data_IF_108970499641
#
_entry.id   IF_108970499641
#
_cell.length_a   1.000
_cell.length_b   1.000
_cell.length_c   1.000
_cell.angle_alpha   90.00
_cell.angle_beta   90.00
_cell.angle_gamma   90.00
#
_symmetry.space_group_name_H-M   'P 1'
#
loop_
_entity.id
_entity.type
_entity.pdbx_description
1 polymer ?
#
# COMPACT_ATOMS: atom_id res chain seq x y z
N UNK A 1 -4.61 -9.83 3.02
CA UNK A 1 -3.86 -8.20 3.14
C UNK A 1 -3.08 -8.13 4.96
N UNK A 2 -2.37 -7.31 5.34
CA UNK A 2 -2.17 -7.40 6.63
C UNK A 2 -2.68 -6.80 7.44
N UNK A 3 -3.62 -6.21 7.09
CA UNK A 3 -4.98 -5.65 7.99
C UNK A 3 -6.15 -6.10 7.72
N UNK A 4 -6.40 -7.48 7.09
CA UNK A 4 -7.28 -8.29 7.24
C UNK A 4 -8.55 -7.81 6.73
N UNK A 5 -8.84 -6.36 6.35
CA UNK A 5 -9.45 -5.58 5.63
C UNK A 5 -9.66 -6.28 3.78
N UNK A 6 -10.86 -6.72 3.39
CA UNK A 6 -10.95 -6.73 1.76
C UNK A 6 -11.26 -5.99 1.09
N UNK A 7 -10.50 -5.57 -0.18
CA UNK A 7 -10.44 -4.64 -1.38
C UNK A 7 -11.54 -4.16 -1.29
N UNK A 8 -12.94 -4.75 -1.55
CA UNK A 8 -14.08 -4.52 -1.36
C UNK A 8 -14.57 -3.70 -0.66
N UNK A 9 -14.17 -3.48 1.01
CA UNK A 9 -14.33 -2.61 2.24
C UNK A 9 -14.21 -1.36 1.40
N UNK A 10 -13.13 -0.80 0.61
CA UNK A 10 -12.82 0.08 0.00
C UNK A 10 -13.49 0.80 -0.72
N UNK A 11 -13.48 -0.33 -1.79
CA UNK A 11 -14.89 0.03 -2.86
C UNK A 11 -16.43 0.50 -2.34
N UNK A 12 -16.69 -0.38 -1.03
CA UNK A 12 -18.10 0.14 -0.86
C UNK A 12 -17.80 1.34 0.48
N UNK A 13 -16.90 2.19 0.31
CA UNK A 13 -16.83 3.34 1.40
C UNK A 13 -17.57 4.31 1.35
N UNK A 14 -18.58 4.36 2.79
CA UNK A 14 -19.13 5.90 2.39
C UNK A 14 -19.01 6.78 1.94
N UNK A 15 -19.85 7.80 1.11
CA UNK A 15 -19.41 9.34 1.34
C UNK A 15 -18.40 9.98 1.92
N UNK A 16 -19.31 9.69 3.54
CA UNK A 16 -18.53 10.31 4.85
C UNK A 16 -17.31 9.97 5.01
N UNK A 17 -17.00 8.38 4.71
CA UNK A 17 -15.54 7.70 5.20
C UNK A 17 -14.42 7.77 4.11
N UNK A 18 -14.76 8.03 2.45
CA UNK A 18 -14.28 9.04 1.63
C UNK A 18 -13.63 10.36 2.00
N UNK A 19 -14.36 11.05 2.53
CA UNK A 19 -14.09 12.50 2.99
C UNK A 19 -13.30 12.25 4.14
N UNK A 20 -13.43 11.91 5.14
CA UNK A 20 -12.59 10.70 6.38
C UNK A 20 -11.37 10.71 5.58
N UNK A 21 -10.90 9.87 4.96
CA UNK A 21 -9.95 9.12 4.31
C UNK A 21 -8.91 10.43 3.27
N UNK A 22 -9.59 11.54 2.51
CA UNK A 22 -9.23 12.27 2.06
C UNK A 22 -8.53 13.24 2.95
N UNK A 23 -8.81 13.88 4.38
CA UNK A 23 -8.82 14.32 5.37
C UNK A 23 -7.60 13.48 5.80
N UNK A 24 -7.41 12.14 6.47
CA UNK A 24 -6.19 11.57 6.58
C UNK A 24 -5.22 11.92 5.75
N UNK A 25 -4.83 11.77 4.32
CA UNK A 25 -4.39 11.30 3.33
C UNK A 25 -3.32 12.86 3.12
N UNK A 26 -4.68 14.18 2.92
CA UNK A 26 -4.01 15.68 3.26
C UNK A 26 -3.08 15.91 4.23
N UNK A 27 -3.83 15.51 5.67
CA UNK A 27 -2.76 15.23 6.79
C UNK A 27 -1.33 14.78 7.08
N UNK A 28 -1.46 13.60 6.52
CA UNK A 28 -0.38 13.00 6.20
C UNK A 28 0.90 13.75 5.64
N UNK A 29 0.31 14.31 4.35
CA UNK A 29 1.42 15.17 3.90
C UNK A 29 1.51 16.56 4.24
N UNK A 30 0.69 17.48 4.67
CA UNK A 30 0.68 18.27 5.54
C UNK A 30 1.90 18.27 6.60
N UNK A 31 1.54 17.21 8.15
CA UNK A 31 2.41 16.95 8.49
C UNK A 31 3.94 16.07 8.48
N UNK A 32 3.65 15.93 7.66
CA UNK A 32 5.28 15.09 6.87
C UNK A 32 5.59 13.80 7.68
N UNK A 33 4.16 12.85 8.39
CA UNK A 33 4.36 12.20 8.97
C UNK A 33 3.45 10.77 8.51
N UNK A 34 4.06 10.13 8.11
CA UNK A 34 3.62 8.60 7.53
C UNK A 34 2.91 7.80 8.87
N UNK A 35 1.93 7.10 9.19
CA UNK A 35 1.43 6.49 10.27
C UNK A 35 2.17 5.17 10.43
N UNK A 36 2.94 4.87 11.58
CA UNK A 36 3.76 3.79 11.43
C UNK A 36 3.42 2.12 11.03
N UNK A 37 1.90 1.85 11.31
CA UNK A 37 1.50 0.81 11.60
C UNK A 37 0.97 0.19 10.12
N UNK A 38 0.73 1.60 8.92
CA UNK A 38 0.61 1.55 7.33
C UNK A 38 2.20 0.99 6.86
N UNK A 39 3.71 1.49 7.44
CA UNK A 39 4.60 1.35 7.15
C UNK A 39 5.17 -0.66 7.29
N UNK A 40 4.14 -1.19 8.32
CA UNK A 40 4.13 -2.65 8.33
C UNK A 40 4.24 -2.87 7.14
N UNK A 41 4.90 -4.08 6.55
CA UNK A 41 4.54 -5.07 5.15
C UNK A 41 4.80 -6.81 5.27
N UNK A 42 3.89 -7.13 4.99
CA UNK A 42 3.85 -8.59 5.39
C UNK A 42 4.80 -9.16 4.19
N UNK A 43 5.67 -9.73 4.42
CA UNK A 43 6.52 -10.15 3.50
C UNK A 43 6.00 -11.23 3.20
N UNK A 44 5.71 -11.74 1.83
CA UNK A 44 5.47 -13.52 1.10
C UNK A 44 6.52 -13.96 0.03
N UNK A 45 6.67 -15.13 0.35
CA UNK A 45 7.58 -15.47 -0.46
C UNK A 45 7.57 -16.25 -1.82
N UNK A 46 7.18 -15.50 -2.75
CA UNK A 46 6.87 -15.81 -4.02
C UNK A 46 7.59 -17.33 -4.83
N UNK A 47 7.53 -18.39 -5.47
CA UNK A 47 8.63 -19.23 -5.94
C UNK A 47 8.71 -18.73 -7.21
N UNK A 48 9.85 -18.69 -7.61
CA UNK A 48 10.76 -18.90 -9.00
C UNK A 48 10.05 -19.79 -9.71
N UNK A 49 9.65 -20.06 -11.09
CA UNK A 49 9.14 -20.77 -11.67
C UNK A 49 10.63 -21.74 -11.88
N UNK A 50 10.18 -23.41 -12.24
CA UNK A 50 11.25 -23.90 -12.62
C UNK A 50 12.45 -23.94 -11.40
N UNK A 51 12.52 -23.46 -10.55
CA UNK A 51 13.64 -23.94 -9.32
C UNK A 51 13.03 -24.14 -8.01
N UNK A 52 14.22 -24.81 -6.95
CA UNK A 52 13.68 -26.10 -6.32
C UNK A 52 13.58 -24.69 -4.91
N UNK A 53 12.08 -25.09 -4.04
CA UNK A 53 11.13 -24.34 -3.27
C UNK A 53 12.26 -23.94 -2.00
N UNK A 54 12.85 -24.88 -1.58
CA UNK A 54 13.61 -24.79 -0.26
C UNK A 54 15.34 -23.81 -0.43
N UNK A 55 15.47 -23.12 -1.64
CA UNK A 55 16.62 -22.83 -1.95
C UNK A 55 16.12 -20.60 -1.66
N UNK A 56 16.77 -19.82 -0.82
CA UNK A 56 16.40 -18.79 -0.84
C UNK A 56 16.49 -17.72 -2.08
N UNK A 57 17.41 -18.22 -2.77
CA UNK A 57 17.44 -17.42 -4.15
C UNK A 57 16.47 -17.79 -5.18
N UNK A 58 15.85 -18.85 -4.66
CA UNK A 58 14.82 -19.46 -5.61
C UNK A 58 13.34 -18.83 -5.42
N UNK A 59 13.05 -17.87 -4.42
CA UNK A 59 12.11 -16.72 -3.76
C UNK A 59 12.21 -15.33 -4.23
N UNK A 60 11.14 -14.74 -4.27
CA UNK A 60 10.84 -13.54 -4.55
C UNK A 60 10.14 -13.18 -3.50
N UNK A 61 10.59 -12.26 -2.48
CA UNK A 61 9.91 -11.79 -1.77
C UNK A 61 9.34 -10.75 -1.91
N UNK A 62 7.93 -10.79 -1.66
CA UNK A 62 6.98 -9.39 -2.57
C UNK A 62 6.15 -9.07 -0.78
N UNK A 63 6.76 -7.15 -0.82
CA UNK A 63 6.13 -7.15 0.65
C UNK A 63 4.26 -6.60 0.20
N UNK A 64 3.49 -6.60 1.39
CA UNK A 64 1.68 -6.59 1.21
C UNK A 64 2.16 -5.66 1.98
N UNK A 65 1.50 -4.58 1.84
CA UNK A 65 1.24 -3.52 2.16
C UNK A 65 -0.80 -3.18 2.71
N UNK A 66 -0.40 -2.68 3.50
CA UNK A 66 -1.88 -2.26 4.21
C UNK A 66 -2.89 -1.64 2.90
N UNK A 67 -4.12 -2.12 2.82
CA UNK A 67 -5.10 -1.13 1.40
C UNK A 67 -5.12 -0.12 1.68
N UNK A 68 -5.17 0.81 2.75
CA UNK A 68 -5.48 2.21 2.94
C UNK A 68 -3.55 3.02 2.29
N UNK A 69 -2.12 2.09 2.84
CA UNK A 69 -1.09 2.63 2.38
C UNK A 69 -1.07 2.26 0.88
N UNK A 70 -1.30 1.60 0.24
CA UNK A 70 -1.76 0.60 -1.20
C UNK A 70 -2.56 2.56 -2.09
N UNK A 71 -3.56 2.58 -1.18
CA UNK A 71 -4.25 3.37 -1.78
C UNK A 71 -3.69 4.90 -1.64
N UNK A 72 -3.24 5.00 -0.46
CA UNK A 72 -2.34 6.48 -0.38
C UNK A 72 -1.10 6.34 -1.26
N UNK A 73 -0.67 5.51 -1.75
CA UNK A 73 0.36 5.20 -2.78
C UNK A 73 0.06 5.56 -4.31
N UNK A 74 -1.67 4.99 -5.02
CA UNK A 74 -1.91 5.08 -6.25
C UNK A 74 -2.15 6.28 -6.07
N UNK A 75 -2.91 7.18 -5.21
CA UNK A 75 -2.96 8.63 -5.18
C UNK A 75 -1.76 9.69 -5.62
N UNK A 76 -0.90 9.33 -4.59
CA UNK A 76 0.35 10.19 -4.72
C UNK A 76 0.96 9.77 -5.93
N UNK A 77 1.77 8.83 -6.49
CA UNK A 77 2.15 8.42 -7.17
C UNK A 77 2.40 9.57 -8.74
N UNK A 78 0.59 9.11 -9.39
CA UNK A 78 0.96 10.14 -10.38
C UNK A 78 0.96 12.20 -10.12
N UNK A 79 0.57 11.92 -8.67
CA UNK A 79 1.01 13.85 -8.59
C UNK A 79 2.42 14.18 -8.90
N UNK A 80 3.25 12.93 -7.63
CA UNK A 80 4.77 12.83 -7.15
C UNK A 80 5.28 13.15 -8.94
N UNK A 81 4.93 12.04 -10.13
CA UNK A 81 5.12 12.36 -11.06
C UNK A 81 5.30 13.11 -12.08
N UNK A 82 4.08 13.87 -12.36
CA UNK A 82 3.42 15.36 -12.90
C UNK A 82 4.62 16.19 -12.09
N UNK A 83 5.13 16.68 -10.77
CA UNK A 83 5.34 17.22 -10.45
C UNK A 83 7.31 17.28 -10.71
N UNK A 84 8.04 15.92 -10.76
CA UNK A 84 9.27 15.62 -11.16
C UNK A 84 9.25 15.71 -12.68
N UNK A 85 8.21 15.50 -13.32
CA UNK A 85 8.47 15.83 -15.27
C UNK A 85 8.22 17.07 -15.50
N UNK A 86 8.25 17.67 -14.49
CA UNK A 86 7.80 19.38 -14.77
C UNK A 86 8.97 19.95 -14.67
#
# INVERSE_FOLDING_TARGET
MPDWIPTVAIIQLSKRAAVAMTMLFNGILRMRHFPQCWKIGHVIAIPKAGKHLRIASSQRPVTLLSHFAKLFERILLPRLYRHLNT
#
